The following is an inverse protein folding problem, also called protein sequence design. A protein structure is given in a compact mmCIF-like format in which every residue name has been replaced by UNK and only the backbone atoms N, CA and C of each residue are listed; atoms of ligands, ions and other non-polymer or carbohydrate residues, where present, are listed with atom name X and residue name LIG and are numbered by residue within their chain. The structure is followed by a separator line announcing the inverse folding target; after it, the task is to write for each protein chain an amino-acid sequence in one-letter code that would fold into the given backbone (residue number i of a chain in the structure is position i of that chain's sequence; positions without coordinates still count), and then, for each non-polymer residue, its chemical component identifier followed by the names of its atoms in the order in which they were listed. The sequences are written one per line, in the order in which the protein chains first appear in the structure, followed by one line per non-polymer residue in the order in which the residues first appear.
data_IF_397129179202
#
_entry.id   IF_397129179202
#
_cell.length_a   1.000
_cell.length_b   1.000
_cell.length_c   1.000
_cell.angle_alpha   90.00
_cell.angle_beta   90.00
_cell.angle_gamma   90.00
#
_symmetry.space_group_name_H-M   'P 1'
#
loop_
_entity.id
_entity.type
_entity.pdbx_description
1 polymer ?
#
# COMPACT_ATOMS: atom_id res chain seq x y z
N UNK A 1 38.23 43.60 -3.13
CA UNK A 1 38.38 42.65 -3.19
C UNK A 1 39.73 41.94 -3.95
N UNK A 2 40.50 42.95 -4.66
CA UNK A 2 41.50 43.05 -5.47
C UNK A 2 42.82 42.25 -3.99
N UNK A 3 42.61 42.71 -3.13
CA UNK A 3 43.72 42.35 -2.16
C UNK A 3 43.51 40.91 -1.59
N UNK A 4 41.99 40.84 -1.77
CA UNK A 4 42.46 39.23 -0.82
C UNK A 4 42.50 38.06 -2.11
N UNK A 5 42.20 38.19 -3.23
CA UNK A 5 42.81 37.49 -3.88
C UNK A 5 44.42 37.34 -4.26
N UNK A 6 45.24 38.74 -4.19
CA UNK A 6 46.29 39.08 -4.82
C UNK A 6 47.06 38.17 -3.39
N UNK A 7 46.87 38.17 -2.06
CA UNK A 7 47.34 37.68 -0.76
C UNK A 7 47.10 35.87 -0.50
N UNK A 8 45.80 35.56 -1.34
CA UNK A 8 45.63 34.52 -1.42
C UNK A 8 46.77 33.51 -2.46
N UNK A 9 46.95 34.08 -3.50
CA UNK A 9 47.95 33.70 -4.65
C UNK A 9 49.20 34.23 -4.41
N UNK A 10 49.67 34.68 -3.94
CA UNK A 10 51.16 34.72 -3.38
C UNK A 10 51.25 34.20 -2.28
N UNK A 11 50.42 33.33 -2.11
CA UNK A 11 50.92 32.24 -0.94
C UNK A 11 50.62 31.00 -1.18
N UNK A 12 49.55 30.68 -2.77
CA UNK A 12 49.75 29.41 -2.96
C UNK A 12 50.48 29.28 -4.34
N UNK A 13 51.27 30.36 -4.86
CA UNK A 13 52.32 30.62 -6.02
C UNK A 13 51.09 29.73 -7.51
N UNK A 14 50.12 30.39 -7.56
CA UNK A 14 48.96 29.66 -8.69
C UNK A 14 47.59 30.78 -8.73
N UNK A 15 48.19 31.58 -10.58
CA UNK A 15 47.26 32.79 -10.65
C UNK A 15 45.49 32.12 -11.01
N UNK A 16 44.69 32.94 -10.19
CA UNK A 16 43.44 32.68 -10.31
C UNK A 16 43.09 31.58 -9.12
N UNK A 17 43.67 31.44 -8.00
CA UNK A 17 43.30 30.09 -6.72
C UNK A 17 42.14 31.00 -6.24
N UNK A 18 41.52 32.09 -6.36
CA UNK A 18 40.40 32.18 -5.75
C UNK A 18 38.93 32.23 -7.10
N UNK A 19 39.55 31.64 -7.88
CA UNK A 19 37.85 31.03 -8.71
C UNK A 19 38.13 29.67 -8.51
N UNK A 20 39.85 28.95 -8.85
CA UNK A 20 39.33 27.56 -8.34
C UNK A 20 38.99 27.10 -7.05
N UNK A 21 39.08 27.73 -6.14
CA UNK A 21 38.11 27.90 -4.41
C UNK A 21 37.25 28.05 -4.75
N UNK A 22 36.23 28.62 -5.49
CA UNK A 22 34.88 28.83 -6.00
C UNK A 22 34.41 28.01 -6.60
N UNK A 23 35.02 27.33 -7.31
CA UNK A 23 34.69 26.33 -8.59
C UNK A 23 34.29 24.47 -7.52
N UNK A 24 35.28 24.46 -6.93
CA UNK A 24 35.23 23.36 -5.92
C UNK A 24 34.43 23.48 -4.49
N UNK A 25 33.93 24.63 -3.77
CA UNK A 25 33.06 25.04 -3.14
C UNK A 25 31.69 24.39 -3.64
N UNK A 26 31.54 25.40 -4.88
CA UNK A 26 30.08 25.03 -5.40
C UNK A 26 30.20 23.23 -6.36
N UNK A 27 31.11 22.58 -6.45
CA UNK A 27 30.69 21.30 -6.84
C UNK A 27 30.71 20.50 -5.71
N UNK A 28 31.28 20.62 -4.48
CA UNK A 28 31.20 20.43 -3.22
C UNK A 28 29.52 20.44 -2.63
N UNK A 29 28.96 21.93 -2.61
CA UNK A 29 28.00 21.84 -2.27
C UNK A 29 26.23 21.70 -3.15
N UNK A 30 27.06 20.77 -4.44
CA UNK A 30 26.37 20.42 -5.98
C UNK A 30 26.16 18.84 -5.10
N UNK A 31 27.12 18.47 -5.18
CA UNK A 31 27.54 17.26 -4.88
C UNK A 31 26.62 16.94 -3.63
N UNK A 32 26.78 17.75 -2.46
CA UNK A 32 26.05 17.59 -1.17
C UNK A 32 24.40 17.86 -1.50
N UNK A 33 23.84 18.41 -2.16
CA UNK A 33 22.75 18.77 -2.77
C UNK A 33 22.25 17.63 -3.59
N UNK A 34 22.81 16.88 -4.67
CA UNK A 34 22.68 15.40 -5.12
C UNK A 34 22.25 14.61 -4.53
N UNK A 35 23.12 14.17 -3.38
CA UNK A 35 23.27 13.16 -2.43
C UNK A 35 22.82 13.19 -1.36
N UNK A 36 22.03 14.83 -0.96
CA UNK A 36 21.43 14.87 -0.22
C UNK A 36 19.31 14.90 -0.11
N UNK A 37 19.35 14.85 -1.28
CA UNK A 37 18.00 14.96 -1.41
C UNK A 37 17.56 13.37 -2.05
N UNK A 38 16.96 12.60 -1.07
CA UNK A 38 15.91 11.46 -1.13
C UNK A 38 16.73 10.09 -1.09
N UNK A 39 17.46 9.81 0.32
CA UNK A 39 16.79 9.11 0.79
C UNK A 39 15.85 8.69 1.85
N UNK A 40 14.48 8.76 0.82
CA UNK A 40 13.05 8.30 1.40
C UNK A 40 13.63 7.03 2.05
N UNK A 41 14.31 6.45 2.55
CA UNK A 41 13.99 4.94 3.00
C UNK A 41 12.27 4.58 3.05
N UNK A 42 12.32 4.13 2.39
CA UNK A 42 10.72 3.55 2.29
C UNK A 42 11.01 2.19 3.11
N UNK A 43 10.25 2.35 4.23
CA UNK A 43 10.49 1.06 4.68
C UNK A 43 9.37 -0.04 3.96
N UNK A 44 10.05 -0.64 2.94
CA UNK A 44 9.83 -2.01 2.73
C UNK A 44 8.34 -2.36 3.71
N UNK A 45 7.48 -2.24 4.11
CA UNK A 45 6.66 -3.18 4.74
C UNK A 45 7.09 -4.54 3.96
N UNK A 46 7.15 -5.56 4.23
CA UNK A 46 7.20 -6.74 4.37
C UNK A 46 5.60 -7.51 3.63
N UNK A 47 5.92 -7.75 2.66
CA UNK A 47 4.00 -7.69 2.20
C UNK A 47 4.13 -8.93 2.82
N UNK A 48 3.43 -9.12 3.69
CA UNK A 48 2.97 -10.46 4.39
C UNK A 48 2.60 -11.45 2.81
N UNK A 49 3.37 -12.15 2.94
CA UNK A 49 2.33 -13.26 1.55
C UNK A 49 2.01 -13.89 2.12
N UNK A 50 0.08 -13.31 1.95
CA UNK A 50 -0.66 -13.92 2.33
C UNK A 50 -1.11 -15.34 2.15
N UNK A 51 -0.61 -16.51 2.82
CA UNK A 51 -1.24 -18.04 2.71
C UNK A 51 -2.30 -18.18 1.93
N UNK A 52 -2.49 -18.52 0.78
CA UNK A 52 -3.69 -18.44 -0.09
C UNK A 52 -4.55 -19.47 0.60
N UNK A 53 -5.80 -19.23 1.62
CA UNK A 53 -6.60 -20.49 2.04
C UNK A 53 -6.88 -21.25 1.33
N UNK A 54 -6.73 -22.55 1.10
CA UNK A 54 -7.46 -23.51 0.60
C UNK A 54 -8.96 -23.04 0.50
N UNK A 55 -8.87 -23.36 -0.96
CA UNK A 55 -11.01 -23.06 -1.87
C UNK A 55 -11.52 -23.58 -1.18
N UNK A 56 -12.32 -22.92 -0.23
CA UNK A 56 -13.38 -23.98 0.52
C UNK A 56 -14.51 -24.19 -0.06
N UNK A 57 -14.61 -25.46 -0.29
CA UNK A 57 -15.54 -25.95 -1.11
C UNK A 57 -17.27 -26.11 -0.69
N UNK A 58 -17.74 -25.62 -0.97
CA UNK A 58 -19.58 -25.34 -0.66
C UNK A 58 -20.10 -25.25 -1.83
N UNK A 59 -21.50 -26.20 -1.74
CA UNK A 59 -22.62 -26.21 -2.72
C UNK A 59 -23.00 -24.58 -2.54
N UNK A 60 -23.90 -24.37 -3.27
CA UNK A 60 -24.79 -23.06 -3.64
C UNK A 60 -25.88 -22.79 -1.78
N UNK A 61 -26.32 -24.19 -1.62
CA UNK A 61 -27.32 -24.28 -0.75
C UNK A 61 -26.54 -24.03 0.98
N UNK A 62 -25.69 -24.81 0.69
CA UNK A 62 -24.65 -24.72 1.86
C UNK A 62 -24.04 -23.04 2.51
N UNK A 63 -23.90 -22.30 1.44
CA UNK A 63 -23.38 -21.05 1.26
C UNK A 63 -24.51 -20.17 1.69
N UNK A 64 -25.60 -20.54 1.46
CA UNK A 64 -26.65 -19.55 1.80
C UNK A 64 -27.02 -19.43 3.44
N UNK A 65 -26.19 -20.46 4.36
CA UNK A 65 -26.50 -20.43 5.64
C UNK A 65 -25.32 -19.18 6.82
N UNK A 66 -24.07 -19.28 5.60
CA UNK A 66 -23.39 -17.89 6.12
C UNK A 66 -23.42 -16.53 5.51
N UNK A 67 -24.88 -16.07 5.76
CA UNK A 67 -25.14 -14.58 5.49
C UNK A 67 -24.49 -13.33 6.83
N UNK A 68 -24.20 -13.93 7.92
CA UNK A 68 -24.23 -13.12 8.65
C UNK A 68 -25.00 -12.93 10.10
N UNK A 69 -26.18 -13.28 9.81
CA UNK A 69 -27.16 -13.66 10.84
C UNK A 69 -26.43 -14.47 11.88
N UNK A 70 -27.18 -14.21 12.98
CA UNK A 70 -27.19 -15.42 14.39
C UNK A 70 -27.99 -16.30 14.37
N UNK A 71 -26.85 -17.18 14.49
CA UNK A 71 -27.16 -18.59 14.60
C UNK A 71 -27.95 -18.73 15.50
N UNK A 72 -28.98 -19.93 15.34
CA UNK A 72 -30.41 -19.84 16.33
C UNK A 72 -29.82 -20.94 17.42
N UNK A 73 -28.50 -21.75 17.30
CA UNK A 73 -28.40 -22.85 18.45
C UNK A 73 -27.25 -21.66 19.34
N UNK A 74 -26.13 -21.11 18.77
CA UNK A 74 -25.46 -20.48 19.19
C UNK A 74 -25.84 -19.04 20.11
N UNK A 75 -26.48 -18.54 19.46
CA UNK A 75 -26.84 -17.04 19.70
C UNK A 75 -25.62 -15.98 19.00
N UNK A 76 -24.47 -16.55 18.70
CA UNK A 76 -23.58 -15.93 17.96
C UNK A 76 -23.62 -15.20 16.54
N UNK A 77 -23.05 -14.66 16.04
CA UNK A 77 -22.68 -13.57 14.59
C UNK A 77 -22.63 -15.21 13.46
N UNK A 78 -22.80 -15.44 12.87
CA UNK A 78 -22.59 -16.49 11.50
C UNK A 78 -21.57 -16.20 11.05
N UNK A 79 -20.37 -16.75 10.29
CA UNK A 79 -19.75 -15.73 9.36
C UNK A 79 -20.07 -15.57 7.95
N UNK A 80 -19.66 -14.33 7.44
CA UNK A 80 -20.21 -13.78 5.85
C UNK A 80 -19.47 -13.94 4.83
N UNK A 81 -20.01 -15.51 4.12
CA UNK A 81 -19.54 -15.85 2.93
C UNK A 81 -19.94 -15.38 1.66
N UNK A 82 -19.47 -15.26 0.15
CA UNK A 82 -19.55 -15.11 -0.68
C UNK A 82 -19.03 -15.69 -1.97
N UNK A 83 -19.41 -16.29 -3.03
CA UNK A 83 -18.77 -16.89 -3.99
C UNK A 83 -19.05 -15.77 -5.10
N UNK A 84 -17.76 -16.05 -5.58
CA UNK A 84 -17.66 -15.15 -7.20
C UNK A 84 -16.47 -16.41 -7.51
N UNK A 85 -17.08 -16.16 -9.32
CA UNK A 85 -17.07 -17.35 -10.54
C UNK A 85 -16.31 -19.17 -8.95
N UNK A 86 -17.28 -19.10 -8.44
CA UNK A 86 -16.96 -20.70 -7.57
C UNK A 86 -15.90 -20.89 -6.53
N UNK A 87 -15.20 -19.18 -6.23
CA UNK A 87 -14.17 -19.02 -5.25
C UNK A 87 -14.88 -18.77 -4.07
N UNK A 88 -14.96 -19.12 -2.51
CA UNK A 88 -15.42 -18.69 -1.67
C UNK A 88 -15.05 -18.03 -1.13
N UNK A 89 -15.20 -16.74 -0.67
CA UNK A 89 -14.23 -15.94 0.27
C UNK A 89 -15.29 -16.05 1.35
N UNK A 90 -13.92 -15.71 2.21
CA UNK A 90 -14.85 -15.39 4.41
C UNK A 90 -14.55 -13.62 4.25
N UNK A 91 -15.42 -13.33 3.96
CA UNK A 91 -15.60 -11.39 4.07
C UNK A 91 -16.38 -10.82 5.34
N UNK A 92 -16.16 -11.84 6.45
CA UNK A 92 -16.61 -11.65 8.05
C UNK A 92 -15.66 -10.36 8.69
N UNK A 93 -14.71 -10.30 8.21
CA UNK A 93 -14.31 -9.06 8.81
C UNK A 93 -15.02 -7.51 7.71
N UNK A 94 -15.34 -7.40 7.13
CA UNK A 94 -15.98 -6.45 6.52
C UNK A 94 -17.47 -6.67 6.68
N UNK A 95 -17.95 -7.28 7.30
CA UNK A 95 -19.30 -7.17 7.97
C UNK A 95 -20.36 -6.27 7.98
N UNK A 96 -19.86 -4.70 8.45
CA UNK A 96 -20.46 -3.71 8.39
C UNK A 96 -20.84 -3.82 6.85
N UNK A 97 -20.59 -4.25 5.74
CA UNK A 97 -20.91 -4.17 4.33
C UNK A 97 -21.31 -5.19 4.06
N UNK A 98 -21.27 -6.22 4.07
CA UNK A 98 -22.08 -7.69 3.55
C UNK A 98 -22.99 -8.52 4.29
N UNK A 99 -22.48 -8.24 6.14
CA UNK A 99 -23.65 -8.61 6.85
C UNK A 99 -24.64 -7.96 7.06
N UNK A 100 -25.65 -8.09 7.62
CA UNK A 100 -27.03 -7.71 7.58
C UNK A 100 -27.32 -6.68 7.82
N UNK A 101 -27.98 -6.37 7.17
CA UNK A 101 -28.11 -4.72 7.19
C UNK A 101 -27.26 -3.61 6.24
N UNK A 102 -26.38 -4.58 5.80
CA UNK A 102 -25.12 -3.64 5.21
C UNK A 102 -25.62 -3.62 3.25
N UNK A 103 -24.76 -2.40 2.60
CA UNK A 103 -24.56 -1.85 1.57
C UNK A 103 -25.02 -3.23 0.27
N UNK A 104 -24.33 -4.21 0.45
CA UNK A 104 -24.36 -5.71 -0.21
C UNK A 104 -24.73 -6.88 0.27
N UNK A 105 -25.17 -6.52 1.52
CA UNK A 105 -26.12 -7.64 2.14
C UNK A 105 -26.74 -8.66 1.21
N UNK A 106 -27.43 -8.27 0.24
CA UNK A 106 -27.63 -9.30 -0.99
C UNK A 106 -27.13 -10.37 -1.36
N UNK A 107 -25.72 -10.44 -1.27
CA UNK A 107 -24.56 -11.20 -1.72
C UNK A 107 -23.90 -11.60 -0.37
N UNK A 108 -24.30 -11.63 0.71
CA UNK A 108 -23.99 -12.75 1.80
C UNK A 108 -24.73 -13.97 1.43
N UNK A 109 -23.93 -15.03 1.80
CA UNK A 109 -24.52 -16.69 1.29
C UNK A 109 -25.16 -16.94 -0.01
N UNK A 110 -24.49 -15.95 -0.95
CA UNK A 110 -24.98 -15.86 -2.31
C UNK A 110 -23.70 -16.34 -3.56
N UNK A 111 -23.55 -17.10 -4.28
CA UNK A 111 -22.99 -16.69 -5.49
C UNK A 111 -23.37 -15.21 -6.59
N UNK A 112 -22.06 -14.00 -6.58
CA UNK A 112 -22.19 -12.90 -7.03
C UNK A 112 -21.82 -12.54 -8.31
N UNK A 113 -20.93 -13.37 -9.02
CA UNK A 113 -20.35 -13.76 -10.24
C UNK A 113 -21.30 -12.44 -10.99
N UNK A 114 -22.63 -12.66 -11.78
CA UNK A 114 -23.48 -12.30 -12.75
C UNK A 114 -23.62 -11.27 -12.14
N UNK A 115 -24.15 -10.93 -10.67
CA UNK A 115 -24.72 -9.70 -10.33
C UNK A 115 -23.22 -8.47 -10.62
N UNK A 116 -21.91 -9.14 -10.03
CA UNK A 116 -20.99 -8.48 -10.38
C UNK A 116 -20.74 -7.61 -11.47
N UNK A 117 -20.56 -9.32 -12.44
CA UNK A 117 -19.65 -8.30 -13.37
C UNK A 117 -21.03 -8.12 -14.78
N UNK A 118 -22.63 -7.91 -13.94
CA UNK A 118 -23.47 -6.96 -14.45
C UNK A 118 -24.16 -5.70 -13.97
N UNK A 119 -22.77 -5.16 -12.94
CA UNK A 119 -23.25 -4.40 -12.41
C UNK A 119 -24.33 -4.19 -11.60
N UNK A 120 -24.83 -5.01 -11.11
CA UNK A 120 -26.30 -4.98 -10.57
C UNK A 120 -26.08 -5.46 -9.08
N UNK A 121 -27.11 -4.49 -8.15
CA UNK A 121 -27.10 -4.36 -6.91
C UNK A 121 -28.62 -3.92 -6.42
#
# INVERSE_FOLDING_TARGET
MKELSSWLDAKSGIEGTLGYVVIIICAILGHAWVNGSGRNDVEVEEEAVEEEEPPRNFTAMQLKHFDGTKDEKTGEDKPVYLAVKGIVFDVSSGRDFYGPGGAYEMFSGHECGVALAKVRF
#
